data_IF_754674406604
#
_entry.id   IF_754674406604
#
_cell.length_a   1.000
_cell.length_b   1.000
_cell.length_c   1.000
_cell.angle_alpha   90.00
_cell.angle_beta   90.00
_cell.angle_gamma   90.00
#
_symmetry.space_group_name_H-M   'P 1'
#
loop_
_entity.id
_entity.type
_entity.pdbx_description
1 polymer ?
#
# COMPACT_ATOMS: atom_id res chain seq x y z
N UNK A 1 16.54 32.98 1.52
CA UNK A 1 15.04 33.00 0.41
C UNK A 1 14.59 34.23 -0.42
N UNK A 2 14.92 34.27 -1.60
CA UNK A 2 15.39 35.13 -2.52
C UNK A 2 14.15 34.86 -3.22
N UNK A 3 12.76 35.89 -2.73
CA UNK A 3 11.79 36.20 -3.41
C UNK A 3 11.69 36.45 -4.98
N UNK A 4 12.46 35.86 -5.98
CA UNK A 4 12.12 35.98 -7.47
C UNK A 4 11.07 36.45 -7.59
N UNK A 5 10.03 37.33 -7.51
CA UNK A 5 8.62 37.89 -7.96
C UNK A 5 9.54 38.41 -9.57
N UNK A 6 9.57 37.74 -10.18
CA UNK A 6 9.75 37.70 -11.68
C UNK A 6 8.35 37.52 -12.31
N UNK A 7 8.12 38.51 -12.66
CA UNK A 7 7.00 38.97 -13.39
C UNK A 7 6.84 37.57 -14.83
N UNK A 8 5.81 37.08 -15.88
CA UNK A 8 5.67 36.07 -15.84
C UNK A 8 6.05 36.68 -17.24
N UNK A 9 7.39 36.18 -18.06
CA UNK A 9 7.23 36.54 -18.83
C UNK A 9 6.46 36.27 -20.56
N UNK A 10 5.84 37.76 -20.59
CA UNK A 10 4.90 37.79 -21.36
C UNK A 10 4.97 37.41 -23.08
N UNK A 11 4.34 36.91 -23.70
CA UNK A 11 4.54 36.77 -25.53
C UNK A 11 3.65 37.58 -25.88
N UNK A 12 3.77 38.51 -26.19
CA UNK A 12 2.90 39.26 -26.82
C UNK A 12 2.48 39.37 -28.44
N UNK A 13 1.55 38.91 -29.18
CA UNK A 13 1.12 38.91 -30.36
C UNK A 13 0.36 39.65 -30.62
N UNK A 14 0.54 40.30 -32.07
CA UNK A 14 -0.47 41.24 -32.20
C UNK A 14 -1.40 42.48 -31.66
N UNK A 15 -0.73 42.45 -30.12
CA UNK A 15 -0.92 43.14 -29.03
C UNK A 15 -1.95 42.00 -28.00
N UNK A 16 -2.41 40.91 -28.21
CA UNK A 16 -2.63 39.92 -27.45
C UNK A 16 -1.46 39.45 -26.44
N UNK A 17 -1.75 38.99 -25.31
CA UNK A 17 -0.30 39.18 -24.57
C UNK A 17 -1.02 37.42 -24.18
N UNK A 18 0.17 36.54 -24.06
CA UNK A 18 0.16 34.95 -23.87
C UNK A 18 0.85 35.09 -22.78
N UNK A 19 0.80 33.88 -22.09
CA UNK A 19 1.09 33.49 -21.28
C UNK A 19 2.36 32.03 -21.36
N UNK A 20 1.99 31.52 -22.34
CA UNK A 20 2.79 30.20 -22.96
C UNK A 20 4.01 30.66 -24.52
N UNK A 21 4.77 30.16 -24.55
CA UNK A 21 5.31 30.67 -25.95
C UNK A 21 4.62 29.81 -27.08
N UNK A 22 4.09 28.77 -26.81
CA UNK A 22 3.11 27.55 -27.65
C UNK A 22 1.77 28.07 -27.90
N UNK A 23 1.43 28.73 -27.05
CA UNK A 23 0.13 29.65 -27.32
C UNK A 23 0.64 30.81 -28.24
N UNK A 24 1.17 31.42 -27.87
CA UNK A 24 2.16 32.55 -29.01
C UNK A 24 2.51 32.34 -30.20
N UNK A 25 3.04 31.02 -30.25
CA UNK A 25 3.43 30.57 -31.94
C UNK A 25 2.39 30.43 -32.51
N UNK A 26 1.35 29.32 -31.79
CA UNK A 26 -0.36 29.01 -32.30
C UNK A 26 -0.91 30.42 -32.81
N UNK A 27 -0.70 31.29 -32.17
CA UNK A 27 -1.52 32.83 -32.33
C UNK A 27 -0.63 33.17 -33.61
N UNK A 28 0.86 33.36 -33.89
CA UNK A 28 1.38 33.59 -35.13
C UNK A 28 0.94 33.00 -36.22
N UNK A 29 0.94 31.76 -36.34
CA UNK A 29 0.24 30.69 -37.15
C UNK A 29 -0.75 30.89 -37.88
N UNK A 30 -1.60 31.56 -36.57
CA UNK A 30 -3.29 31.89 -37.18
C UNK A 30 -3.31 33.49 -37.82
N UNK A 31 -1.95 34.26 -37.17
CA UNK A 31 -2.16 35.19 -37.48
C UNK A 31 -2.07 35.34 -39.17
N UNK A 32 -1.19 34.67 -39.39
CA UNK A 32 -0.27 33.73 -41.19
C UNK A 32 -1.42 33.68 -41.56
N UNK A 33 -2.21 32.76 -41.25
CA UNK A 33 -3.54 32.18 -41.89
C UNK A 33 -4.97 33.20 -42.16
N UNK A 34 -5.20 34.08 -41.41
CA UNK A 34 -5.81 35.18 -41.26
C UNK A 34 -5.42 36.03 -42.37
N UNK A 35 -4.17 36.59 -42.66
CA UNK A 35 -3.87 37.33 -43.59
C UNK A 35 -4.05 36.96 -44.97
N UNK A 36 -3.89 35.41 -45.11
CA UNK A 36 -3.98 34.76 -46.45
C UNK A 36 -5.28 34.65 -46.97
N UNK A 37 -6.32 34.14 -45.79
CA UNK A 37 -7.83 34.47 -46.29
C UNK A 37 -8.08 35.72 -46.48
N UNK A 38 -7.84 37.05 -46.01
CA UNK A 38 -8.48 37.95 -46.05
C UNK A 38 -7.95 38.70 -47.87
N UNK A 39 -6.58 38.22 -48.05
CA UNK A 39 -5.90 38.52 -49.34
C UNK A 39 -6.26 37.81 -50.47
N UNK A 40 -7.51 36.80 -49.95
CA UNK A 40 -7.82 36.25 -50.67
C UNK A 40 -9.83 36.46 -51.03
N UNK A 41 -9.84 37.07 -50.00
CA UNK A 41 -11.78 37.06 -49.39
C UNK A 41 -12.12 38.55 -49.82
N UNK A 42 -12.94 38.76 -50.71
CA UNK A 42 -14.03 39.83 -51.07
C UNK A 42 -14.84 40.26 -50.30
N UNK A 43 -14.20 41.54 -49.21
CA UNK A 43 -15.15 41.74 -48.05
C UNK A 43 -16.72 41.87 -48.44
N UNK A 44 -17.07 42.38 -49.57
CA UNK A 44 -18.30 42.75 -50.05
C UNK A 44 -19.19 41.35 -50.35
N UNK A 45 -18.43 40.69 -50.78
CA UNK A 45 -18.94 39.11 -51.29
C UNK A 45 -19.49 38.51 -49.99
N UNK A 46 -20.45 39.08 -49.77
CA UNK A 46 -21.42 38.17 -48.13
C UNK A 46 -21.72 36.82 -48.19
N UNK A 47 -22.41 36.12 -49.12
CA UNK A 47 -22.04 35.03 -49.36
C UNK A 47 -20.56 33.96 -49.33
N UNK A 48 -19.99 34.41 -50.03
CA UNK A 48 -18.16 33.72 -49.52
C UNK A 48 -18.19 33.86 -48.65
N UNK A 49 -18.06 35.06 -47.58
CA UNK A 49 -17.42 35.71 -46.09
C UNK A 49 -18.42 34.53 -45.23
N UNK A 50 -20.02 34.63 -45.99
CA UNK A 50 -20.67 33.29 -44.65
C UNK A 50 -20.50 32.01 -44.86
N UNK A 51 -19.90 31.26 -46.43
CA UNK A 51 -19.32 30.24 -46.35
C UNK A 51 -17.85 30.11 -45.79
N UNK A 52 -17.28 30.83 -45.63
CA UNK A 52 -15.74 30.77 -45.07
C UNK A 52 -16.04 30.73 -43.43
N UNK A 53 -16.94 31.92 -42.63
CA UNK A 53 -17.43 31.70 -41.46
C UNK A 53 -17.81 30.35 -41.02
N UNK A 54 -18.80 29.98 -42.02
CA UNK A 54 -19.00 28.52 -41.47
C UNK A 54 -18.42 27.26 -41.67
N UNK A 55 -17.27 27.85 -42.47
CA UNK A 55 -16.58 26.16 -42.59
C UNK A 55 -15.44 26.04 -42.15
N UNK A 56 -15.12 27.88 -41.34
CA UNK A 56 -13.99 27.68 -40.61
C UNK A 56 -14.40 27.06 -39.04
N UNK A 57 -15.60 27.68 -38.75
CA UNK A 57 -16.36 27.21 -37.88
C UNK A 57 -16.14 25.82 -37.39
N UNK A 58 -17.07 24.76 -38.24
CA UNK A 58 -17.25 23.51 -38.39
C UNK A 58 -15.93 22.61 -38.59
N UNK A 59 -14.73 23.29 -39.17
CA UNK A 59 -13.65 22.86 -39.12
C UNK A 59 -12.38 23.06 -37.96
N UNK A 60 -12.93 23.65 -37.04
CA UNK A 60 -12.87 24.73 -35.94
C UNK A 60 -10.85 25.11 -36.26
N UNK A 61 -10.64 25.65 -36.81
CA UNK A 61 -9.76 26.22 -37.95
C UNK A 61 -8.38 27.15 -36.89
N UNK A 62 -9.47 27.83 -36.45
CA UNK A 62 -9.09 28.80 -35.17
C UNK A 62 -9.02 28.08 -33.64
N UNK A 63 -8.44 28.40 -33.21
CA UNK A 63 -8.56 27.78 -31.58
C UNK A 63 -7.80 29.47 -30.31
N UNK A 64 -7.17 30.28 -30.99
CA UNK A 64 -6.80 30.77 -30.52
C UNK A 64 -7.19 32.17 -30.60
N UNK A 65 -7.18 33.04 -29.40
CA UNK A 65 -8.03 34.36 -29.14
C UNK A 65 -7.85 35.27 -30.48
N UNK A 66 -6.80 35.40 -31.08
CA UNK A 66 -6.88 36.24 -32.47
C UNK A 66 -7.97 35.56 -33.48
N UNK A 67 -7.85 33.99 -33.45
CA UNK A 67 -8.61 33.41 -34.49
C UNK A 67 -9.63 33.53 -34.47
N UNK A 68 -10.73 33.44 -32.80
CA UNK A 68 -11.70 33.81 -32.40
C UNK A 68 -12.23 35.18 -32.75
N UNK A 69 -11.12 36.33 -32.71
CA UNK A 69 -11.42 37.63 -32.64
C UNK A 69 -11.52 37.75 -34.39
N UNK A 70 -10.95 37.09 -35.31
CA UNK A 70 -10.92 37.26 -36.70
C UNK A 70 -12.85 36.63 -36.59
N UNK A 71 -13.01 35.27 -36.41
CA UNK A 71 -14.35 34.86 -36.73
C UNK A 71 -15.47 36.12 -36.13
N UNK A 72 -14.97 36.25 -34.74
CA UNK A 72 -16.25 37.09 -34.29
C UNK A 72 -16.46 38.28 -35.11
N UNK A 73 -15.21 39.34 -36.09
CA UNK A 73 -15.84 40.18 -36.65
C UNK A 73 -15.91 39.41 -37.96
N UNK A 74 -16.18 38.66 -38.38
CA UNK A 74 -16.74 38.29 -39.55
C UNK A 74 -18.26 37.71 -39.33
N UNK A 75 -18.35 37.71 -38.47
CA UNK A 75 -19.85 37.37 -37.44
C UNK A 75 -20.80 38.01 -37.90
N UNK A 76 -20.12 39.55 -36.66
CA UNK A 76 -20.76 40.52 -36.56
C UNK A 76 -20.92 41.15 -37.58
N UNK A 77 -20.13 41.43 -38.95
CA UNK A 77 -20.54 41.88 -40.16
C UNK A 77 -21.51 41.42 -40.94
N UNK A 78 -21.41 40.15 -41.15
CA UNK A 78 -22.81 39.23 -42.16
C UNK A 78 -23.80 39.36 -40.84
N UNK A 79 -24.06 39.57 -39.21
CA UNK A 79 -25.17 39.35 -38.63
C UNK A 79 -25.88 41.17 -38.85
N UNK A 80 -24.85 42.48 -39.00
CA UNK A 80 -24.94 43.60 -39.48
C UNK A 80 -25.75 43.63 -40.66
N UNK A 81 -25.41 43.11 -41.29
CA UNK A 81 -26.16 42.71 -42.92
C UNK A 81 -27.24 42.16 -42.94
N UNK A 82 -27.51 41.22 -42.01
CA UNK A 82 -28.61 40.79 -41.80
C UNK A 82 -28.56 39.11 -42.55
N UNK A 83 -27.34 38.71 -42.88
CA UNK A 83 -27.03 37.54 -43.43
C UNK A 83 -26.57 35.96 -42.84
N UNK A 84 -27.00 36.49 -41.29
CA UNK A 84 -26.52 35.91 -40.46
C UNK A 84 -27.45 35.95 -38.97
N UNK A 85 -27.91 34.80 -38.58
CA UNK A 85 -28.53 35.01 -37.41
C UNK A 85 -27.58 34.99 -36.10
N UNK A 86 -28.17 35.63 -34.95
CA UNK A 86 -27.15 35.39 -34.04
C UNK A 86 -27.56 34.14 -33.09
N UNK A 87 -28.45 33.40 -33.68
CA UNK A 87 -28.29 32.15 -32.74
C UNK A 87 -27.92 31.08 -34.20
N UNK A 88 -27.94 31.42 -35.37
CA UNK A 88 -27.72 30.15 -36.38
C UNK A 88 -26.65 29.09 -35.85
N UNK A 89 -25.35 30.07 -35.77
CA UNK A 89 -23.96 29.16 -35.93
C UNK A 89 -23.43 30.39 -34.73
N UNK A 90 -23.43 29.92 -33.65
CA UNK A 90 -22.66 30.68 -32.39
C UNK A 90 -21.40 30.18 -32.21
N UNK A 91 -20.60 31.22 -32.03
CA UNK A 91 -18.98 31.17 -31.29
C UNK A 91 -18.90 30.34 -29.99
N UNK A 92 -18.48 29.07 -30.25
CA UNK A 92 -17.90 28.66 -28.91
C UNK A 92 -16.69 28.90 -27.66
N UNK A 93 -17.31 29.23 -26.97
CA UNK A 93 -15.67 29.90 -26.06
C UNK A 93 -15.34 28.55 -25.43
N UNK A 94 -13.89 27.89 -25.98
CA UNK A 94 -13.56 26.62 -25.83
C UNK A 94 -12.97 26.99 -24.11
N UNK A 95 -12.29 27.94 -23.96
CA UNK A 95 -11.58 28.24 -22.69
C UNK A 95 -12.35 27.56 -21.38
N UNK A 96 -13.43 27.97 -21.19
CA UNK A 96 -14.65 27.44 -20.16
C UNK A 96 -14.80 25.72 -19.87
N UNK A 97 -14.28 25.39 -21.01
CA UNK A 97 -14.96 23.63 -21.06
C UNK A 97 -13.70 22.93 -20.51
N UNK A 98 -12.41 23.43 -22.30
CA UNK A 98 -11.03 21.94 -22.11
C UNK A 98 -10.24 22.24 -20.68
N UNK A 99 -10.60 24.06 -20.12
CA UNK A 99 -9.60 23.58 -18.95
C UNK A 99 -9.97 23.48 -17.39
N UNK A 100 -11.93 23.83 -17.85
CA UNK A 100 -12.45 23.01 -16.13
C UNK A 100 -11.85 21.36 -16.31
N UNK A 101 -12.38 20.52 -17.66
CA UNK A 101 -12.35 19.10 -17.76
C UNK A 101 -10.82 18.89 -17.49
N UNK A 102 -10.00 19.31 -17.87
CA UNK A 102 -8.76 19.47 -17.72
C UNK A 102 -8.02 18.93 -16.16
N UNK A 103 -8.57 20.67 -15.83
CA UNK A 103 -8.54 20.62 -14.06
C UNK A 103 -9.21 20.07 -13.19
N UNK A 104 -10.88 19.18 -13.75
CA UNK A 104 -11.18 18.01 -12.82
C UNK A 104 -10.08 17.24 -12.98
N UNK A 105 -9.91 16.89 -14.23
CA UNK A 105 -8.88 15.70 -14.69
C UNK A 105 -7.72 15.37 -13.90
N UNK A 106 -7.16 16.60 -14.11
CA UNK A 106 -6.00 16.63 -12.77
C UNK A 106 -6.54 16.50 -11.81
N UNK A 107 -7.44 17.16 -10.56
CA UNK A 107 -7.93 16.78 -9.74
C UNK A 107 -8.24 15.34 -9.02
N UNK A 108 -9.03 14.67 -9.90
CA UNK A 108 -9.41 13.01 -9.93
C UNK A 108 -8.05 12.63 -9.92
N UNK A 109 -7.35 12.51 -10.33
CA UNK A 109 -6.10 11.62 -10.70
C UNK A 109 -5.24 11.88 -9.49
N UNK A 110 -4.95 13.20 -8.76
CA UNK A 110 -4.50 13.59 -7.88
C UNK A 110 -5.10 12.65 -7.15
N UNK A 111 -6.55 13.18 -6.16
CA UNK A 111 -7.23 12.14 -5.52
C UNK A 111 -7.23 10.77 -5.56
N UNK A 112 -7.05 10.31 -6.79
CA UNK A 112 -7.18 8.66 -6.68
C UNK A 112 -5.59 8.10 -6.54
N UNK A 113 -4.60 9.19 -6.57
CA UNK A 113 -3.00 8.64 -6.27
C UNK A 113 -2.88 8.92 -4.88
N UNK A 114 -3.42 9.82 -4.27
CA UNK A 114 -3.59 10.16 -2.91
C UNK A 114 -4.32 8.88 -2.01
N UNK A 115 -5.52 8.64 -2.54
CA UNK A 115 -6.23 7.21 -1.93
C UNK A 115 -5.47 6.64 -2.35
N UNK A 116 -4.95 5.74 -3.37
CA UNK A 116 -3.68 4.56 -2.95
C UNK A 116 -2.76 4.66 -2.44
N UNK A 117 -2.22 5.83 -1.73
CA UNK A 117 -1.17 5.76 -0.91
C UNK A 117 -1.61 5.63 0.20
N UNK A 118 -2.68 5.90 0.66
CA UNK A 118 -3.47 6.08 2.11
C UNK A 118 -3.54 4.40 2.20
N UNK A 119 -4.44 3.32 1.00
CA UNK A 119 -4.62 2.63 1.18
C UNK A 119 -3.16 1.49 1.09
N UNK A 120 -2.05 1.85 0.60
CA UNK A 120 -1.14 0.94 0.66
C UNK A 120 0.01 1.31 1.77
N UNK A 121 -0.45 2.55 2.56
CA UNK A 121 0.06 2.65 3.65
C UNK A 121 -0.37 2.15 4.88
N UNK A 122 -2.08 1.66 4.91
CA UNK A 122 -2.47 0.70 5.63
C UNK A 122 -2.54 -0.43 5.75
N UNK A 123 -2.18 -1.02 4.55
CA UNK A 123 -2.06 -2.46 4.48
C UNK A 123 -0.44 -3.21 4.80
N UNK A 124 0.51 -1.97 4.48
CA UNK A 124 1.81 -1.91 5.26
C UNK A 124 2.21 -2.00 6.56
N UNK A 125 0.76 -1.38 7.59
CA UNK A 125 0.32 -1.48 8.65
C UNK A 125 0.54 -2.75 9.10
N UNK A 126 -0.56 -3.19 8.81
CA UNK A 126 -1.39 -4.48 9.18
C UNK A 126 -0.69 -5.64 8.89
N UNK A 127 0.11 -5.66 7.57
CA UNK A 127 1.35 -6.93 7.49
C UNK A 127 1.90 -6.63 8.68
N UNK A 128 2.83 -5.48 8.73
CA UNK A 128 3.71 -5.36 9.76
C UNK A 128 3.08 -5.86 11.02
N UNK A 129 2.06 -5.36 11.96
CA UNK A 129 0.88 -5.98 12.93
C UNK A 129 0.77 -7.34 12.57
N UNK A 130 0.58 -8.37 11.73
CA UNK A 130 0.85 -9.56 11.49
C UNK A 130 1.83 -10.64 12.36
N UNK A 131 2.70 -9.79 11.04
CA UNK A 131 4.11 -10.60 11.06
C UNK A 131 5.16 -10.13 12.83
N UNK A 132 4.50 -9.36 13.39
CA UNK A 132 5.48 -9.08 14.57
C UNK A 132 4.85 -10.13 15.45
N UNK A 133 2.71 -10.26 15.23
CA UNK A 133 2.16 -11.13 16.12
C UNK A 133 2.86 -12.60 15.91
N UNK A 134 3.02 -12.31 14.63
CA UNK A 134 3.28 -14.19 14.38
C UNK A 134 5.07 -14.93 14.84
N UNK A 135 5.95 -13.70 14.55
CA UNK A 135 7.20 -14.05 15.59
C UNK A 135 6.96 -13.79 17.21
N UNK A 136 6.42 -12.98 17.73
CA UNK A 136 5.78 -13.55 18.96
C UNK A 136 5.04 -15.05 19.44
N UNK A 137 4.04 -15.56 18.42
CA UNK A 137 3.39 -16.59 18.63
C UNK A 137 4.58 -17.80 18.53
N UNK A 138 5.28 -17.61 17.59
CA UNK A 138 6.70 -18.55 17.15
C UNK A 138 7.46 -18.86 18.47
N UNK A 139 7.86 -17.56 18.97
CA UNK A 139 8.58 -17.71 20.11
C UNK A 139 7.91 -18.75 21.30
N UNK A 140 6.52 -18.29 21.58
CA UNK A 140 5.99 -18.57 22.44
C UNK A 140 5.85 -20.56 22.46
N UNK A 141 5.69 -20.92 20.94
CA UNK A 141 5.65 -22.30 20.76
C UNK A 141 6.86 -22.89 21.11
N UNK A 142 7.93 -22.61 20.68
CA UNK A 142 9.42 -22.98 20.95
C UNK A 142 9.51 -22.70 22.64
N UNK A 143 8.97 -21.95 23.46
CA UNK A 143 9.05 -22.16 24.76
C UNK A 143 8.16 -23.28 25.63
N UNK A 144 6.69 -23.32 25.06
CA UNK A 144 6.02 -24.47 26.10
C UNK A 144 6.76 -25.60 25.03
N UNK A 145 7.31 -25.54 23.81
CA UNK A 145 7.65 -26.93 23.20
C UNK A 145 9.51 -27.56 24.25
N UNK A 146 10.08 -26.74 24.48
CA UNK A 146 11.25 -27.04 25.40
C UNK A 146 10.63 -27.42 26.70
N UNK A 147 9.85 -26.49 27.58
CA UNK A 147 9.17 -26.68 28.79
C UNK A 147 8.63 -28.18 28.88
N UNK A 148 7.75 -28.68 27.78
CA UNK A 148 7.09 -29.90 27.43
C UNK A 148 8.53 -30.92 27.78
N UNK A 149 9.35 -30.57 26.76
CA UNK A 149 10.99 -32.11 27.13
C UNK A 149 10.85 -31.83 28.56
N UNK A 150 11.57 -30.48 28.92
CA UNK A 150 11.86 -30.67 30.27
C UNK A 150 10.80 -30.77 31.43
N UNK A 151 9.57 -31.24 30.86
CA UNK A 151 8.59 -32.38 32.45
C UNK A 151 9.34 -33.45 31.45
N UNK A 152 8.78 -33.77 30.58
CA UNK A 152 9.21 -35.41 29.69
C UNK A 152 10.51 -35.91 30.69
N UNK A 153 11.84 -35.30 30.99
CA UNK A 153 12.90 -35.74 31.71
C UNK A 153 12.52 -35.66 33.01
N UNK A 154 12.23 -34.77 33.30
CA UNK A 154 11.74 -35.23 35.18
C UNK A 154 10.98 -36.33 35.26
N UNK A 155 10.00 -36.77 34.79
CA UNK A 155 8.94 -37.96 34.86
C UNK A 155 9.87 -39.01 34.78
N UNK A 156 10.96 -39.23 32.94
CA UNK A 156 11.54 -40.03 32.63
C UNK A 156 12.22 -40.48 34.07
N UNK A 157 13.14 -39.04 34.53
CA UNK A 157 14.01 -39.78 36.08
C UNK A 157 13.22 -40.32 37.20
N UNK A 158 11.82 -39.56 37.14
CA UNK A 158 11.10 -40.10 38.57
C UNK A 158 10.54 -42.23 38.21
N UNK A 159 10.32 -42.26 36.97
CA UNK A 159 10.32 -43.69 36.67
C UNK A 159 11.31 -44.64 36.85
N UNK A 160 12.31 -44.41 36.50
CA UNK A 160 13.86 -44.67 36.19
C UNK A 160 14.32 -44.72 37.95
N UNK A 161 13.69 -43.80 38.79
CA UNK A 161 13.99 -43.62 40.21
C UNK A 161 13.06 -45.13 41.44
N UNK A 162 11.86 -45.14 40.26
CA UNK A 162 10.97 -45.83 41.08
C UNK A 162 10.70 -47.60 40.87
N UNK A 163 11.60 -47.36 39.23
CA UNK A 163 11.97 -49.02 38.93
C UNK A 163 13.50 -49.51 39.21
N UNK A 164 14.36 -48.39 39.05
CA UNK A 164 15.73 -49.20 39.49
C UNK A 164 16.15 -50.06 40.89
N UNK A 165 16.40 -51.02 40.50
CA UNK A 165 16.81 -51.58 41.66
C UNK A 165 18.49 -51.58 41.75
N UNK A 166 18.57 -50.22 41.97
CA UNK A 166 20.00 -49.69 42.48
C UNK A 166 19.59 -49.06 43.63
N UNK A 167 20.34 -49.53 44.82
CA UNK A 167 20.15 -49.05 46.39
C UNK A 167 20.37 -47.50 46.24
N UNK A 168 19.72 -46.43 46.18
CA UNK A 168 19.80 -45.04 46.27
C UNK A 168 19.97 -44.94 47.68
N UNK A 169 20.78 -43.54 48.03
CA UNK A 169 21.32 -43.63 49.40
C UNK A 169 20.54 -43.68 50.83
N UNK A 170 19.08 -43.75 50.51
CA UNK A 170 17.96 -43.52 50.96
C UNK A 170 17.78 -45.09 52.05
N UNK A 171 17.59 -46.37 51.32
CA UNK A 171 17.57 -47.58 51.55
C UNK A 171 18.66 -48.22 51.71
N UNK A 172 20.04 -47.73 51.86
CA UNK A 172 21.61 -48.52 52.30
C UNK A 172 20.63 -49.08 53.98
N UNK A 173 20.15 -48.36 54.71
CA UNK A 173 20.49 -48.56 55.95
C UNK A 173 19.66 -49.55 56.22
N UNK A 174 18.03 -49.82 55.65
CA UNK A 174 17.27 -50.80 55.72
C UNK A 174 17.80 -52.19 55.53
N UNK A 175 18.58 -52.03 53.79
CA UNK A 175 19.18 -52.85 53.47
C UNK A 175 20.15 -53.74 54.13
N UNK A 176 21.18 -53.12 54.99
CA UNK A 176 21.91 -53.76 55.93
C UNK A 176 21.49 -54.14 56.84
N UNK A 177 20.38 -53.65 57.71
CA UNK A 177 19.42 -54.10 59.03
C UNK A 177 18.37 -55.41 58.82
N UNK A 178 18.29 -55.48 57.81
CA UNK A 178 17.56 -56.53 56.80
C UNK A 178 18.51 -57.79 56.91
N UNK A 179 19.77 -57.45 56.34
CA UNK A 179 20.49 -58.48 56.72
C UNK A 179 21.36 -59.02 57.94
N UNK A 180 21.45 -57.70 58.94
CA UNK A 180 21.90 -58.32 60.11
C UNK A 180 20.23 -59.00 61.14
N UNK A 181 18.99 -58.74 60.54
CA UNK A 181 18.24 -59.35 60.96
C UNK A 181 17.74 -60.58 61.09
N UNK A 182 18.20 -60.63 59.70
CA UNK A 182 18.18 -62.21 59.18
C UNK A 182 19.43 -63.18 59.51
N UNK A 183 20.36 -62.55 59.57
CA UNK A 183 21.21 -63.51 60.23
C UNK A 183 21.29 -63.35 61.76
N UNK A 184 20.45 -62.65 62.84
CA UNK A 184 20.46 -62.96 63.91
C UNK A 184 19.70 -64.47 63.83
N UNK A 185 18.12 -64.19 63.16
CA UNK A 185 17.30 -64.84 63.01
C UNK A 185 17.85 -66.60 62.37
N UNK A 186 18.70 -66.85 62.09
CA UNK A 186 19.46 -67.69 61.64
C UNK A 186 20.01 -68.44 62.66
N UNK A 187 20.70 -67.65 63.92
CA UNK A 187 21.78 -67.57 64.71
C UNK A 187 20.66 -68.36 65.59
N UNK A 188 19.70 -67.72 65.80
CA UNK A 188 18.37 -68.03 67.19
C UNK A 188 18.18 -69.70 66.82
N UNK A 189 17.44 -69.99 65.44
CA UNK A 189 17.71 -71.17 65.18
C UNK A 189 18.56 -72.17 65.21
N UNK A 190 19.81 -72.14 64.96
CA UNK A 190 20.78 -72.75 65.31
C UNK A 190 21.15 -72.93 66.81
N UNK A 191 20.58 -72.49 67.41
CA UNK A 191 21.04 -72.20 68.76
C UNK A 191 19.75 -72.91 69.44
N UNK A 192 18.56 -73.08 68.76
CA UNK A 192 17.31 -73.65 69.37
C UNK A 192 17.49 -75.20 69.12
N UNK A 193 18.14 -75.50 67.72
CA UNK A 193 18.62 -76.91 67.20
C UNK A 193 20.05 -77.60 68.18
N UNK A 194 20.58 -76.63 68.53
CA UNK A 194 22.02 -77.02 69.59
C UNK A 194 21.08 -77.03 70.94
N UNK A 195 20.49 -76.01 71.51
CA UNK A 195 19.81 -76.35 72.44
C UNK A 195 19.03 -77.65 73.15
N UNK A 196 18.15 -78.26 71.54
CA UNK A 196 17.19 -79.61 71.75
C UNK A 196 18.26 -80.48 71.87
N UNK A 197 19.34 -80.52 70.72
CA UNK A 197 20.34 -82.07 71.17
C UNK A 197 21.08 -82.03 71.95
N UNK A 198 21.58 -80.40 73.11
CA UNK A 198 22.02 -80.55 74.25
C UNK A 198 21.05 -81.44 75.32
N UNK A 199 19.74 -80.91 75.36
CA UNK A 199 18.80 -81.80 76.17
C UNK A 199 18.16 -82.63 75.70
N UNK A 200 18.41 -83.55 74.91
CA UNK A 200 18.40 -84.90 74.43
C UNK A 200 19.72 -85.43 75.00
N UNK A 201 20.74 -85.09 75.02
CA UNK A 201 22.17 -85.53 75.47
C UNK A 201 21.96 -85.64 76.85
N UNK A 202 21.43 -85.04 77.22
CA UNK A 202 21.16 -84.78 78.93
C UNK A 202 20.09 -85.37 79.83
N UNK A 203 19.31 -86.51 78.76
CA UNK A 203 18.20 -87.34 79.06
C UNK A 203 18.75 -88.59 79.09
N UNK A 204 20.23 -88.84 78.82
CA UNK A 204 20.20 -90.48 78.62
C UNK A 204 21.31 -90.80 80.02
#
# INVERSE_FOLDING_TARGET
MENTNEDPELYIVEGFAFYTKEEAEKAERELKKIRLLDERLDPDNLPAVRALYIKALDQEVFETEIGLTYLRNLQMHLIGEGYLKSDEKPLIIKYSKTQWEKETERMLEEQKALEKKYKDKADERIGRAKNKAGEAIGKMKNLYLAVGVLVLLIIAMFLLTLTGKNPNIINYRNAVINEYSDWQKDLEQREAELRKKEAELNNE
#
